data_IF_149914344222
#
_entry.id   IF_149914344222
#
_cell.length_a   1.000
_cell.length_b   1.000
_cell.length_c   1.000
_cell.angle_alpha   90.00
_cell.angle_beta   90.00
_cell.angle_gamma   90.00
#
_symmetry.space_group_name_H-M   'P 1'
#
loop_
_entity.id
_entity.type
_entity.pdbx_description
1 polymer ?
#
# COMPACT_ATOMS: atom_id res chain seq x y z
N UNK A 1 -16.39 9.21 11.04
CA UNK A 1 -15.78 8.58 12.33
C UNK A 1 -15.40 9.94 12.80
N UNK A 2 -15.53 10.36 14.50
CA UNK A 2 -15.33 11.84 15.03
C UNK A 2 -13.83 11.87 15.22
N UNK A 3 -13.31 12.84 14.43
CA UNK A 3 -11.71 13.50 14.59
C UNK A 3 -11.43 13.05 13.30
N UNK A 4 -12.23 12.23 12.18
CA UNK A 4 -11.46 12.53 10.76
C UNK A 4 -10.80 13.74 10.47
N UNK A 5 -9.88 14.20 9.80
CA UNK A 5 -9.42 15.35 9.02
C UNK A 5 -8.65 15.03 8.15
N UNK A 6 -9.02 15.01 6.72
CA UNK A 6 -8.11 14.38 5.62
C UNK A 6 -7.13 12.93 6.02
N UNK A 7 -7.98 12.04 5.56
CA UNK A 7 -7.94 10.63 6.28
C UNK A 7 -6.56 10.29 4.78
N UNK A 8 -5.58 10.31 4.88
CA UNK A 8 -4.24 9.72 3.79
C UNK A 8 -3.64 8.46 3.78
N UNK A 9 -4.04 7.45 5.06
CA UNK A 9 -3.41 5.86 4.74
C UNK A 9 -4.31 4.88 5.94
N UNK A 10 -4.62 3.90 6.06
CA UNK A 10 -5.20 3.46 6.63
C UNK A 10 -4.69 2.07 6.95
N UNK A 11 -4.90 1.68 8.12
CA UNK A 11 -4.22 -0.12 8.38
C UNK A 11 -5.22 -0.85 9.19
N UNK A 12 -5.61 -2.19 8.53
CA UNK A 12 -6.36 -2.97 9.63
C UNK A 12 -5.68 -3.83 10.54
N UNK A 13 -5.96 -3.59 11.65
CA UNK A 13 -5.58 -4.59 12.76
C UNK A 13 -6.91 -5.07 13.57
N UNK A 14 -7.67 -5.64 13.29
CA UNK A 14 -8.80 -6.30 13.59
C UNK A 14 -8.80 -6.60 15.06
N UNK A 15 -9.79 -5.82 15.75
CA UNK A 15 -11.18 -5.45 15.18
C UNK A 15 -10.71 -3.63 15.04
N UNK A 16 -9.34 -3.25 15.17
CA UNK A 16 -8.89 -1.56 15.05
C UNK A 16 -8.55 -1.22 13.42
N UNK A 17 -8.88 -0.07 13.07
CA UNK A 17 -8.71 0.72 12.30
C UNK A 17 -7.48 2.08 12.42
N UNK A 18 -6.42 1.80 11.80
CA UNK A 18 -5.40 2.99 12.14
C UNK A 18 -5.47 3.46 11.02
N UNK A 19 -5.41 4.89 11.29
CA UNK A 19 -5.36 6.42 10.18
C UNK A 19 -4.49 7.26 10.74
N UNK A 20 -4.16 7.15 9.26
CA UNK A 20 -3.08 8.60 9.20
C UNK A 20 -3.81 9.44 8.49
N UNK A 21 -3.77 10.78 9.62
CA UNK A 21 -4.01 11.82 8.67
C UNK A 21 -3.08 13.26 7.87
N UNK A 22 -3.19 13.66 6.37
CA UNK A 22 -2.62 13.97 6.28
C UNK A 22 -2.41 15.53 6.62
N UNK A 23 -3.51 16.25 7.20
CA UNK A 23 -3.33 17.32 7.78
C UNK A 23 -2.24 17.64 9.21
N UNK A 24 -1.41 18.34 8.84
CA UNK A 24 -0.33 19.48 9.37
C UNK A 24 -0.55 19.95 10.79
N UNK A 25 -1.90 20.40 10.95
CA UNK A 25 -2.22 21.26 12.10
C UNK A 25 -2.82 20.57 13.15
N UNK A 26 -3.18 19.37 12.79
CA UNK A 26 -3.70 18.97 14.22
C UNK A 26 -3.12 18.69 15.29
N UNK A 27 -3.78 18.25 16.59
CA UNK A 27 -2.79 17.60 17.29
C UNK A 27 -2.34 16.14 17.31
N UNK A 28 -2.99 15.28 16.74
CA UNK A 28 -3.13 14.14 16.35
C UNK A 28 -2.50 13.55 15.02
N UNK A 29 -1.92 13.22 14.38
CA UNK A 29 -1.46 12.24 13.03
C UNK A 29 -2.31 10.72 13.06
N UNK A 30 -2.06 10.47 13.97
CA UNK A 30 -2.63 8.73 13.82
C UNK A 30 -3.92 8.73 15.14
N UNK A 31 -4.91 8.29 14.44
CA UNK A 31 -6.08 7.93 14.88
C UNK A 31 -6.31 6.58 14.56
N UNK A 32 -6.84 5.83 15.94
CA UNK A 32 -6.95 4.36 16.30
C UNK A 32 -8.43 4.15 16.74
N UNK A 33 -9.42 3.68 15.83
CA UNK A 33 -10.75 3.49 15.98
C UNK A 33 -11.12 2.00 16.24
N UNK A 34 -12.28 1.36 17.02
CA UNK A 34 -12.86 0.52 17.43
C UNK A 34 -13.84 0.07 16.16
N UNK A 35 -13.97 -0.66 15.05
CA UNK A 35 -14.39 -1.15 14.10
C UNK A 35 -15.95 -2.04 15.04
N UNK A 36 -16.04 -2.32 15.57
CA UNK A 36 -17.41 -2.77 16.60
C UNK A 36 -18.26 -1.77 16.78
N UNK A 37 -17.98 -0.61 17.35
CA UNK A 37 -18.89 0.65 17.51
C UNK A 37 -18.59 2.08 16.83
N UNK A 38 -17.03 2.01 16.23
CA UNK A 38 -16.83 3.05 15.40
C UNK A 38 -16.28 4.02 16.41
N UNK A 39 -15.77 4.09 17.56
CA UNK A 39 -15.57 4.68 18.45
C UNK A 39 -14.13 4.87 18.20
N UNK A 40 -13.69 6.13 18.60
CA UNK A 40 -12.01 6.39 18.72
C UNK A 40 -11.74 6.34 19.86
N UNK A 41 -10.42 5.35 19.71
CA UNK A 41 -9.92 5.22 21.22
C UNK A 41 -8.84 5.48 21.73
N UNK A 42 -8.12 5.98 20.95
CA UNK A 42 -6.50 6.36 21.04
C UNK A 42 -6.44 7.59 19.69
N UNK A 43 -5.87 8.73 19.85
CA UNK A 43 -5.22 9.40 18.96
C UNK A 43 -3.58 9.61 19.55
N UNK A 44 -2.47 10.04 18.65
CA UNK A 44 -1.02 10.03 18.91
C UNK A 44 -0.43 10.58 17.84
N UNK A 45 0.52 10.91 17.83
CA UNK A 45 1.92 12.04 17.07
C UNK A 45 1.04 13.15 16.63
N UNK A 46 2.83 14.04 16.59
CA UNK A 46 2.58 15.80 16.20
C UNK A 46 3.98 15.49 15.07
N UNK A 47 3.42 16.70 14.50
CA UNK A 47 4.27 16.96 13.46
C UNK A 47 5.49 18.13 14.29
N UNK A 48 7.01 17.31 14.56
CA UNK A 48 8.11 17.83 14.81
C UNK A 48 9.15 17.14 14.78
N UNK A 49 10.17 17.82 15.79
CA UNK A 49 11.60 16.46 15.92
C UNK A 49 11.65 16.04 17.48
N UNK A 50 10.77 16.15 18.03
CA UNK A 50 10.64 15.49 19.77
C UNK A 50 10.49 14.44 19.72
N UNK A 51 10.82 14.17 20.94
CA UNK A 51 10.54 12.71 21.00
C UNK A 51 9.41 11.62 20.76
N UNK A 52 8.36 12.33 20.56
CA UNK A 52 7.02 11.94 20.12
C UNK A 52 6.29 12.34 19.04
N UNK A 53 7.27 13.19 18.11
CA UNK A 53 7.13 14.09 16.96
C UNK A 53 7.50 13.06 15.90
N UNK A 54 6.72 13.26 14.75
CA UNK A 54 7.28 12.43 13.74
C UNK A 54 7.72 13.53 12.43
N UNK A 55 8.61 13.24 11.57
CA UNK A 55 9.02 14.12 10.20
C UNK A 55 8.79 13.35 9.38
N UNK A 56 7.36 13.78 7.81
CA UNK A 56 7.10 12.69 7.25
C UNK A 56 7.16 11.41 7.61
N UNK A 57 5.95 10.85 8.23
CA UNK A 57 5.89 10.03 8.66
C UNK A 57 4.57 9.43 7.51
N UNK A 58 4.71 7.65 7.67
CA UNK A 58 4.20 6.97 6.98
C UNK A 58 3.75 5.81 7.06
N UNK A 59 2.64 5.78 7.72
CA UNK A 59 1.83 4.68 8.16
C UNK A 59 1.26 3.33 6.97
N UNK A 60 2.21 1.88 7.03
CA UNK A 60 2.70 1.42 6.21
C UNK A 60 1.69 -0.07 6.07
N UNK A 61 1.19 -0.12 5.46
CA UNK A 61 0.15 -2.18 4.73
C UNK A 61 1.13 -2.73 5.11
N UNK A 62 1.02 -3.93 6.09
CA UNK A 62 1.73 -4.77 6.67
C UNK A 62 0.79 -6.22 6.84
N UNK A 63 1.55 -6.94 6.95
CA UNK A 63 0.37 -8.24 7.45
C UNK A 63 0.75 -8.88 9.03
N UNK A 64 1.93 -8.19 9.71
CA UNK A 64 2.14 -8.03 11.02
C UNK A 64 1.05 -8.00 12.36
N UNK A 65 1.41 -8.68 13.37
CA UNK A 65 0.22 -8.38 14.06
C UNK A 65 0.39 -6.97 14.39
N UNK A 66 1.65 -6.33 14.49
CA UNK A 66 2.07 -5.03 14.47
C UNK A 66 1.29 -4.18 13.79
N UNK A 67 1.52 -2.89 13.79
CA UNK A 67 1.52 -1.70 12.67
C UNK A 67 2.02 -0.98 12.64
N UNK A 68 3.10 -0.71 11.37
CA UNK A 68 4.16 0.18 11.58
C UNK A 68 4.07 1.62 10.84
N UNK A 69 4.85 2.22 11.46
CA UNK A 69 5.15 3.89 11.18
C UNK A 69 6.18 3.87 10.75
N UNK A 70 6.75 4.47 9.67
CA UNK A 70 8.02 4.93 8.93
C UNK A 70 8.34 6.42 9.46
N UNK A 71 9.40 7.17 10.15
CA UNK A 71 9.72 8.39 10.46
C UNK A 71 10.64 9.12 9.51
N UNK A 72 10.69 10.20 8.86
CA UNK A 72 11.52 10.66 8.57
C UNK A 72 11.86 9.35 7.31
N UNK A 73 11.56 8.55 7.02
CA UNK A 73 11.52 7.79 5.59
C UNK A 73 13.32 7.02 6.30
N UNK A 74 13.49 6.80 6.95
CA UNK A 74 14.75 6.38 7.79
C UNK A 74 14.30 5.53 9.00
N UNK A 75 13.49 5.30 9.39
CA UNK A 75 12.94 4.23 10.91
C UNK A 75 11.69 3.97 10.64
N UNK A 76 11.74 2.73 11.22
CA UNK A 76 10.57 1.90 11.70
C UNK A 76 10.42 2.05 13.18
N UNK A 77 8.68 2.30 13.31
CA UNK A 77 8.18 2.23 14.91
C UNK A 77 6.99 1.04 14.68
N UNK A 78 7.07 -0.08 15.23
CA UNK A 78 6.08 -0.96 15.94
C UNK A 78 5.51 -0.38 16.80
N UNK A 79 3.92 -0.59 16.66
CA UNK A 79 3.06 -0.83 17.56
C UNK A 79 1.82 -1.42 17.58
N UNK A 80 1.63 -2.11 18.50
CA UNK A 80 0.70 -2.89 19.03
C UNK A 80 -0.98 -2.25 19.51
N UNK A 81 -1.99 -2.27 19.25
CA UNK A 81 -3.19 -2.31 19.91
C UNK A 81 -3.72 -2.78 21.17
N UNK A 82 -3.50 -2.31 22.39
CA UNK A 82 -4.00 -2.95 23.74
C UNK A 82 -5.19 -3.52 23.10
N UNK A 83 -6.08 -3.93 24.36
CA UNK A 83 -7.01 -4.63 24.71
C UNK A 83 -8.36 -2.84 25.11
N UNK A 84 -7.57 -1.70 25.32
CA UNK A 84 -8.52 -0.69 25.46
C UNK A 84 -8.49 0.06 24.65
N UNK A 85 -7.56 -0.19 23.48
CA UNK A 85 -7.64 0.65 21.95
C UNK A 85 -6.32 1.56 21.96
N UNK A 86 -5.44 1.52 22.58
CA UNK A 86 -4.17 2.34 22.93
C UNK A 86 -3.32 1.89 22.11
N UNK A 87 -2.87 2.96 21.36
CA UNK A 87 -1.18 2.57 20.68
C UNK A 87 -0.14 2.42 21.24
N UNK A 88 0.41 1.57 21.36
CA UNK A 88 1.85 1.12 22.64
C UNK A 88 2.84 1.08 21.67
N UNK A 89 3.85 1.72 21.84
CA UNK A 89 5.30 1.76 21.19
C UNK A 89 5.97 -0.12 21.73
N UNK A 90 6.22 -0.70 20.13
CA UNK A 90 7.00 -2.05 20.98
C UNK A 90 8.72 -1.83 20.47
N UNK A 91 8.90 -1.21 19.41
CA UNK A 91 10.28 -1.35 19.07
C UNK A 91 10.40 -0.08 18.08
N UNK A 92 11.16 0.73 18.47
CA UNK A 92 11.57 1.56 16.94
C UNK A 92 13.08 1.22 17.03
N UNK A 93 13.03 1.00 15.60
CA UNK A 93 14.52 0.37 14.76
C UNK A 93 14.75 1.22 13.73
N UNK A 94 16.18 2.13 13.13
CA UNK A 94 16.68 2.18 11.98
C UNK A 94 17.63 1.06 11.71
N UNK A 95 17.17 0.69 10.13
CA UNK A 95 17.93 0.04 9.74
C UNK A 95 19.23 0.16 9.45
N UNK A 96 20.32 -0.65 9.30
CA UNK A 96 21.58 -0.41 9.00
C UNK A 96 21.76 -0.21 7.73
N UNK A 97 20.86 -0.47 6.63
CA UNK A 97 21.12 -0.36 5.08
C UNK A 97 20.20 1.17 5.18
N UNK A 98 20.62 2.25 4.89
CA UNK A 98 20.46 3.33 4.57
C UNK A 98 19.64 3.36 3.10
N UNK A 99 18.45 2.91 3.21
CA UNK A 99 17.50 3.94 2.30
C UNK A 99 16.02 4.63 2.29
N UNK A 100 15.36 4.93 2.01
CA UNK A 100 14.07 5.51 2.29
C UNK A 100 13.15 4.51 1.97
N UNK A 101 12.35 4.43 3.49
CA UNK A 101 11.83 3.25 3.36
C UNK A 101 10.23 3.65 3.71
N UNK A 102 9.59 4.51 3.08
CA UNK A 102 8.10 4.75 2.92
C UNK A 102 7.43 3.79 1.39
N UNK A 103 8.10 3.30 1.05
CA UNK A 103 7.70 2.35 0.04
C UNK A 103 8.11 0.51 0.52
N UNK A 104 8.76 0.51 2.14
CA UNK A 104 8.48 -0.55 2.53
C UNK A 104 7.59 -1.83 2.91
N UNK A 105 8.27 -2.97 2.59
CA UNK A 105 6.67 -4.05 2.88
C UNK A 105 7.61 -5.43 3.32
N UNK A 106 7.23 -5.71 4.82
CA UNK A 106 7.24 -6.53 5.58
C UNK A 106 6.99 -7.94 5.22
N UNK A 107 8.25 -8.93 4.70
CA UNK A 107 7.87 -9.81 5.03
C UNK A 107 7.74 -10.92 6.46
N UNK A 108 8.70 -10.07 7.35
CA UNK A 108 8.61 -11.05 8.68
C UNK A 108 9.05 -9.69 9.51
N UNK A 109 9.08 -10.23 10.89
CA UNK A 109 9.66 -8.79 11.88
C UNK A 109 10.74 -8.23 11.50
N UNK A 110 11.86 -8.70 10.78
CA UNK A 110 13.88 -8.32 10.30
C UNK A 110 13.43 -8.25 9.14
N UNK A 111 12.58 -8.76 8.02
CA UNK A 111 13.03 -8.92 6.92
C UNK A 111 11.81 -8.10 6.35
N UNK A 112 12.24 -7.27 4.99
CA UNK A 112 11.23 -6.65 4.34
C UNK A 112 12.21 -6.60 2.78
N UNK A 113 10.97 -6.39 2.25
CA UNK A 113 11.30 -5.51 0.86
C UNK A 113 10.99 -3.73 0.54
N UNK A 114 12.38 -3.25 -0.41
CA UNK A 114 11.80 -1.96 -0.35
C UNK A 114 12.00 -1.77 -1.83
N UNK A 115 11.11 -0.54 -2.49
CA UNK A 115 11.08 -0.48 -3.84
C UNK A 115 11.97 1.33 -4.06
N UNK A 116 12.91 1.25 -4.40
CA UNK A 116 13.13 2.94 -4.30
C UNK A 116 12.85 3.49 -5.87
N UNK A 117 11.46 2.95 -6.66
CA UNK A 117 11.07 3.11 -7.46
C UNK A 117 11.21 4.71 -8.11
N UNK A 118 10.63 5.22 -6.85
CA UNK A 118 10.06 6.95 -7.13
C UNK A 118 11.52 7.59 -7.81
N UNK A 119 12.89 7.12 -7.63
CA UNK A 119 14.24 7.56 -7.60
C UNK A 119 14.54 7.02 -9.01
N UNK A 120 13.77 6.01 -9.34
CA UNK A 120 14.02 5.70 -11.00
C UNK A 120 15.46 4.64 -10.71
N UNK A 121 15.38 3.92 -9.75
CA UNK A 121 16.56 2.77 -9.48
C UNK A 121 15.46 2.11 -9.83
N UNK A 122 16.05 0.75 -10.65
CA UNK A 122 15.00 -0.66 -11.70
C UNK A 122 15.54 -1.76 -10.81
N UNK A 123 15.62 -1.12 -9.48
CA UNK A 123 15.71 -2.65 -8.45
C UNK A 123 14.77 -2.68 -7.23
N UNK A 124 14.32 -4.17 -6.92
CA UNK A 124 14.14 -4.11 -5.56
C UNK A 124 14.85 -4.60 -4.59
N UNK A 125 14.97 -4.35 -3.46
CA UNK A 125 15.89 -5.09 -2.30
C UNK A 125 15.10 -5.78 -1.28
N UNK A 126 15.70 -6.87 -1.13
CA UNK A 126 15.28 -7.46 0.40
C UNK A 126 16.11 -7.26 1.39
N UNK A 127 15.94 -7.08 2.18
CA UNK A 127 16.90 -6.46 3.31
C UNK A 127 16.75 -6.97 4.95
N UNK A 128 17.77 -7.15 5.49
CA UNK A 128 17.29 -7.23 7.03
C UNK A 128 17.70 -6.12 7.73
N UNK A 129 16.58 -5.97 8.75
CA UNK A 129 17.26 -4.57 9.43
C UNK A 129 18.68 -4.31 10.15
N UNK A 130 18.95 -5.62 10.21
CA UNK A 130 20.64 -5.43 11.31
C UNK A 130 21.81 -5.59 10.17
N UNK A 131 21.16 -5.75 8.79
CA UNK A 131 22.53 -5.66 7.87
C UNK A 131 22.68 -4.52 7.22
N UNK A 132 23.65 -3.89 6.87
CA UNK A 132 24.14 -2.72 6.12
C UNK A 132 23.80 -2.75 4.48
N UNK A 133 23.81 -4.02 4.49
CA UNK A 133 23.92 -4.52 2.29
C UNK A 133 22.58 -5.25 2.61
N UNK A 134 21.42 -4.88 1.28
CA UNK A 134 20.67 -5.82 1.00
C UNK A 134 21.13 -7.10 0.90
N UNK A 135 20.19 -7.99 1.37
CA UNK A 135 20.49 -9.62 1.35
C UNK A 135 19.92 -9.75 -0.21
N UNK A 136 19.79 -9.53 -1.22
CA UNK A 136 19.25 -9.93 -2.17
C UNK A 136 18.52 -8.21 -2.90
N UNK A 137 19.03 -8.21 -4.20
CA UNK A 137 18.59 -7.44 -5.56
C UNK A 137 18.24 -7.64 -6.75
N UNK A 138 16.94 -7.27 -6.74
CA UNK A 138 15.73 -7.95 -7.60
C UNK A 138 15.75 -7.15 -9.01
N UNK A 139 16.54 -6.60 -10.19
CA UNK A 139 15.69 -5.71 -11.00
C UNK A 139 14.56 -6.28 -12.14
N UNK A 140 13.20 -5.39 -11.80
CA UNK A 140 12.00 -5.91 -12.20
C UNK A 140 12.11 -5.07 -13.91
N UNK A 141 13.07 -4.17 -14.18
CA UNK A 141 12.82 -3.92 -15.45
C UNK A 141 13.95 -3.75 -15.94
N UNK A 142 14.02 -3.03 -17.61
CA UNK A 142 15.60 -3.37 -17.76
C UNK A 142 16.15 -1.81 -17.39
N UNK A 143 17.34 -1.60 -16.65
CA UNK A 143 18.44 -1.05 -16.09
C UNK A 143 18.78 -0.49 -16.91
N UNK A 144 18.59 -0.33 -18.35
CA UNK A 144 19.55 0.53 -19.43
C UNK A 144 18.22 2.03 -19.59
N UNK A 145 16.81 1.76 -19.03
CA UNK A 145 16.09 2.68 -19.19
C UNK A 145 16.59 4.05 -18.21
N UNK A 146 16.47 5.40 -18.79
CA UNK A 146 16.85 6.14 -18.01
C UNK A 146 15.33 6.90 -16.85
N UNK A 147 14.11 6.95 -17.51
CA UNK A 147 12.84 7.77 -17.19
C UNK A 147 12.02 6.69 -16.44
N UNK A 148 11.83 6.84 -15.41
CA UNK A 148 10.77 5.73 -14.63
C UNK A 148 9.62 6.37 -15.03
N UNK A 149 9.40 7.67 -15.02
CA UNK A 149 7.93 8.06 -15.41
C UNK A 149 7.75 7.74 -16.74
N UNK A 150 8.10 7.47 -17.91
CA UNK A 150 8.15 7.09 -19.01
C UNK A 150 8.26 5.59 -19.35
N UNK A 151 8.16 4.62 -18.43
CA UNK A 151 8.52 3.66 -18.27
C UNK A 151 7.43 2.88 -18.53
N UNK A 152 6.98 2.06 -19.54
CA UNK A 152 5.81 0.83 -19.42
C UNK A 152 5.89 -0.48 -18.60
N UNK A 153 7.22 -0.58 -17.87
CA UNK A 153 7.32 -1.69 -17.21
C UNK A 153 7.06 -1.04 -15.36
N UNK A 154 7.17 0.18 -15.59
CA UNK A 154 6.40 0.74 -14.32
C UNK A 154 5.77 -0.12 -12.98
N UNK A 155 6.20 -0.10 -11.93
CA UNK A 155 5.66 -1.10 -11.37
C UNK A 155 5.26 -0.04 -9.85
N UNK A 156 4.21 0.58 -9.79
CA UNK A 156 3.92 1.96 -9.20
C UNK A 156 3.40 1.23 -7.29
N UNK A 157 3.05 0.02 -7.87
CA UNK A 157 2.65 -0.93 -6.46
C UNK A 157 3.15 -2.18 -6.17
N UNK A 158 4.13 -2.41 -5.23
CA UNK A 158 4.65 -3.55 -4.95
C UNK A 158 4.21 -4.08 -3.10
N UNK A 159 4.28 -5.57 -3.21
CA UNK A 159 3.05 -5.60 -1.96
C UNK A 159 4.03 -7.13 -1.37
N UNK A 160 4.52 -7.16 0.15
CA UNK A 160 4.42 -8.50 0.57
C UNK A 160 4.41 -8.76 1.98
N UNK A 161 4.07 -10.39 2.12
CA UNK A 161 3.60 -10.68 3.06
C UNK A 161 4.72 -12.08 3.20
N UNK A 162 4.48 -12.81 4.21
CA UNK A 162 5.41 -14.11 4.83
C UNK A 162 5.63 -14.75 3.32
N UNK A 163 4.43 -15.29 2.66
CA UNK A 163 4.66 -16.17 1.16
C UNK A 163 4.96 -15.68 0.16
N UNK A 164 4.05 -13.96 0.15
CA UNK A 164 4.75 -13.65 -1.60
C UNK A 164 5.30 -12.24 -1.72
N UNK A 165 5.72 -12.45 -2.77
CA UNK A 165 6.23 -10.74 -3.10
C UNK A 165 5.52 -10.54 -4.16
N UNK A 166 4.36 -9.34 -4.91
CA UNK A 166 3.61 -9.58 -5.71
C UNK A 166 3.91 -8.00 -5.97
N UNK A 167 3.93 -7.94 -7.86
CA UNK A 167 4.36 -6.59 -8.63
C UNK A 167 2.60 -5.95 -9.31
N UNK A 168 2.72 -4.92 -9.08
CA UNK A 168 1.25 -4.92 -10.01
C UNK A 168 1.57 -3.89 -11.00
N UNK A 169 1.68 -4.34 -12.01
CA UNK A 169 2.16 -3.14 -13.25
C UNK A 169 1.23 -1.73 -13.73
N UNK A 170 1.77 -0.51 -13.55
CA UNK A 170 1.20 0.65 -13.69
C UNK A 170 0.40 0.62 -15.09
N UNK A 171 0.87 0.69 -15.95
CA UNK A 171 0.60 0.31 -18.10
C UNK A 171 0.57 -0.92 -18.42
N UNK A 172 0.34 -1.86 -17.64
CA UNK A 172 0.45 -3.67 -17.94
C UNK A 172 -0.84 -3.96 -17.53
N UNK A 173 -1.36 -4.45 -18.01
CA UNK A 173 -2.30 -5.63 -17.09
C UNK A 173 -1.48 -6.45 -16.95
N UNK A 174 -0.84 -6.80 -15.68
CA UNK A 174 0.55 -7.44 -15.55
C UNK A 174 -0.01 -7.98 -13.96
N UNK A 175 0.25 -8.77 -13.07
CA UNK A 175 0.97 -9.11 -11.90
C UNK A 175 1.66 -10.25 -11.84
N UNK A 176 2.89 -10.15 -11.22
CA UNK A 176 3.76 -11.37 -11.24
C UNK A 176 3.66 -11.47 -9.40
N UNK A 177 3.37 -12.98 -9.32
CA UNK A 177 3.55 -13.26 -8.28
C UNK A 177 4.82 -14.15 -7.90
N UNK A 178 5.70 -13.69 -6.72
CA UNK A 178 6.96 -14.51 -6.47
C UNK A 178 6.97 -15.05 -4.95
N UNK A 179 7.84 -15.28 -4.82
CA UNK A 179 7.96 -15.80 -3.17
C UNK A 179 9.12 -14.87 -2.99
N UNK A 180 9.53 -15.31 -1.65
CA UNK A 180 9.79 -14.45 -0.94
C UNK A 180 11.60 -14.22 -1.30
N UNK A 181 11.76 -14.62 -2.48
CA UNK A 181 13.20 -14.88 -2.74
C UNK A 181 13.41 -13.96 -4.04
N UNK A 182 12.22 -13.68 -4.69
CA UNK A 182 11.95 -13.29 -5.84
C UNK A 182 12.11 -14.36 -7.08
N UNK A 183 11.92 -15.31 -6.81
CA UNK A 183 11.47 -16.41 -7.79
C UNK A 183 9.99 -16.19 -8.77
N UNK A 184 10.18 -15.96 -9.67
CA UNK A 184 8.41 -15.58 -10.10
C UNK A 184 7.81 -16.98 -9.96
N UNK A 185 6.68 -17.23 -9.53
CA UNK A 185 5.75 -18.31 -9.36
C UNK A 185 4.68 -18.49 -10.52
N UNK A 186 4.10 -17.12 -10.68
CA UNK A 186 2.80 -16.79 -11.62
C UNK A 186 3.02 -15.47 -12.16
N UNK A 187 2.62 -15.43 -13.37
CA UNK A 187 2.34 -14.63 -14.32
C UNK A 187 1.09 -14.58 -14.17
N UNK A 188 0.00 -13.02 -14.14
CA UNK A 188 -0.95 -13.13 -14.60
C UNK A 188 -0.79 -11.75 -15.51
N UNK A 189 -1.68 -12.53 -16.95
CA UNK A 189 -1.13 -11.12 -17.81
C UNK A 189 -2.89 -11.78 -18.57
N UNK A 190 -3.13 -10.29 -18.75
CA UNK A 190 -4.21 -10.11 -19.92
C UNK A 190 -4.45 -9.92 -21.08
N UNK A 191 -3.76 -9.14 -21.23
CA UNK A 191 -3.22 -8.33 -22.67
C UNK A 191 -2.37 -8.74 -23.31
N UNK A 192 -1.87 -8.90 -24.88
CA UNK A 192 -0.86 -8.90 -25.66
C UNK A 192 0.11 -7.34 -25.64
N UNK A 193 -0.02 -7.26 -24.07
CA UNK A 193 1.06 -5.42 -24.26
C UNK A 193 2.29 -6.12 -24.15
N UNK A 194 2.55 -4.83 -26.24
CA UNK A 194 4.23 -4.79 -26.25
C UNK A 194 4.68 -3.39 -25.75
N UNK A 195 5.32 -3.25 -25.06
CA UNK A 195 5.99 -2.64 -24.63
C UNK A 195 6.87 -1.89 -25.23
N UNK A 196 6.74 0.15 -25.48
CA UNK A 196 7.09 -0.05 -26.20
C UNK A 196 8.35 1.19 -25.63
N UNK A 197 9.85 1.24 -25.69
CA UNK A 197 10.39 1.87 -24.48
C UNK A 197 11.01 3.04 -25.26
N UNK A 198 11.48 3.88 -24.19
CA UNK A 198 12.18 5.21 -24.69
C UNK A 198 11.22 6.23 -25.68
N UNK A 199 10.03 5.71 -25.49
CA UNK A 199 8.73 6.75 -25.62
C UNK A 199 7.75 6.96 -24.43
N UNK A 200 7.86 8.37 -24.31
CA UNK A 200 6.73 9.02 -23.41
C UNK A 200 5.49 7.81 -23.22
N UNK A 201 4.73 7.76 -21.91
CA UNK A 201 3.75 7.65 -22.31
C UNK A 201 2.24 8.08 -22.61
N UNK A 202 1.28 7.60 -23.57
CA UNK A 202 0.65 8.51 -24.06
C UNK A 202 0.02 9.43 -22.97
N UNK A 203 -0.70 10.20 -22.64
CA UNK A 203 -1.10 11.12 -21.56
C UNK A 203 -3.00 10.22 -21.47
N UNK A 204 -3.63 9.96 -23.02
CA UNK A 204 -4.54 8.52 -22.89
C UNK A 204 -4.09 7.71 -22.70
N UNK A 205 -2.65 6.82 -22.21
CA UNK A 205 -2.51 5.35 -22.29
C UNK A 205 -3.64 5.35 -20.46
N UNK A 206 -4.42 4.34 -20.52
CA UNK A 206 -5.42 3.86 -19.16
C UNK A 206 -4.04 2.97 -18.71
N UNK A 207 -4.14 3.81 -16.91
CA UNK A 207 -3.39 2.83 -16.39
C UNK A 207 -3.89 1.48 -15.60
N UNK A 208 -3.44 0.61 -15.97
CA UNK A 208 -3.83 -0.75 -15.60
C UNK A 208 -4.18 -0.79 -13.75
N UNK A 209 -3.31 -1.11 -12.51
CA UNK A 209 -2.92 -1.63 -11.83
C UNK A 209 -2.28 -0.05 -10.94
N UNK A 210 -3.48 0.62 -10.20
CA UNK A 210 -3.16 1.93 -9.42
C UNK A 210 -3.05 1.98 -7.68
N UNK A 211 -3.65 0.75 -7.32
CA UNK A 211 -3.39 0.43 -5.90
C UNK A 211 -3.87 -0.82 -5.55
N UNK A 212 -3.06 -1.28 -4.14
CA UNK A 212 -3.59 -2.38 -3.91
C UNK A 212 -3.42 -2.80 -2.57
N UNK A 213 -3.74 -3.99 -2.09
CA UNK A 213 -3.70 -4.16 -0.40
C UNK A 213 -3.59 -5.97 -0.70
N UNK A 214 -2.24 -5.86 0.01
CA UNK A 214 -1.74 -7.72 0.24
C UNK A 214 -2.24 -8.22 1.58
N UNK A 215 -3.10 -9.18 1.91
CA UNK A 215 -3.53 -9.54 3.19
C UNK A 215 -3.06 -10.57 3.23
N UNK A 216 -3.33 -11.48 4.24
CA UNK A 216 -2.81 -12.83 4.48
C UNK A 216 -3.31 -13.91 3.55
N UNK A 217 -4.44 -13.80 3.23
CA UNK A 217 -4.76 -14.79 1.83
C UNK A 217 -5.05 -14.04 0.75
N UNK A 218 -5.64 -12.94 0.53
CA UNK A 218 -5.72 -12.52 -0.96
C UNK A 218 -5.11 -11.20 -1.10
N UNK A 219 -4.75 -10.76 -2.74
CA UNK A 219 -4.27 -10.05 -3.23
C UNK A 219 -5.75 -9.30 -3.26
N UNK A 220 -5.73 -7.87 -2.78
CA UNK A 220 -6.89 -6.89 -3.29
C UNK A 220 -6.26 -6.13 -4.67
N UNK A 221 -6.19 -6.00 -5.88
CA UNK A 221 -5.94 -5.13 -6.74
C UNK A 221 -7.01 -4.34 -7.42
N UNK A 222 -6.85 -2.59 -7.20
CA UNK A 222 -7.51 -1.83 -8.29
C UNK A 222 -7.42 -1.55 -9.82
N UNK A 223 -8.18 -2.25 -10.00
CA UNK A 223 -7.35 -2.24 -12.01
C UNK A 223 -8.50 -0.46 -12.23
N UNK A 224 -7.57 0.30 -12.67
CA UNK A 224 -8.58 1.48 -12.83
C UNK A 224 -9.04 1.67 -14.44
N UNK A 225 -8.66 1.24 -15.79
CA UNK A 225 -9.35 0.76 -17.23
C UNK A 225 -9.79 2.01 -17.76
N UNK A 226 -9.88 3.46 -16.90
CA UNK A 226 -9.69 4.63 -17.65
C UNK A 226 -8.86 5.63 -17.70
N UNK A 227 -8.65 6.90 -18.29
CA UNK A 227 -7.38 7.31 -18.88
C UNK A 227 -7.51 8.46 -17.83
N UNK A 228 -6.41 9.56 -16.96
CA UNK A 228 -6.59 10.29 -15.78
C UNK A 228 -7.31 11.14 -16.31
N UNK A 229 -7.75 12.13 -17.91
CA UNK A 229 -8.50 12.43 -18.52
C UNK A 229 -10.26 12.40 -17.50
N UNK A 230 -10.64 10.70 -18.44
CA UNK A 230 -11.66 10.71 -18.69
C UNK A 230 -12.46 10.67 -16.28
N UNK A 231 -11.03 10.28 -15.37
CA UNK A 231 -11.23 10.16 -14.30
C UNK A 231 -11.62 11.63 -13.80
N UNK A 232 -10.65 12.68 -14.22
CA UNK A 232 -11.07 13.92 -14.12
C UNK A 232 -12.62 14.51 -13.96
N UNK A 233 -12.96 13.73 -15.29
CA UNK A 233 -14.57 13.84 -16.14
C UNK A 233 -15.18 13.45 -14.97
N UNK A 234 -15.13 12.49 -13.66
CA UNK A 234 -15.64 11.71 -13.20
C UNK A 234 -16.18 10.55 -13.84
N UNK A 235 -16.02 10.38 -15.65
CA UNK A 235 -16.19 8.73 -16.32
C UNK A 235 -15.90 7.80 -15.52
N UNK A 236 -16.02 7.27 -14.97
CA UNK A 236 -15.09 5.69 -14.13
C UNK A 236 -15.75 4.26 -14.95
N UNK A 237 -16.05 4.51 -16.02
CA UNK A 237 -16.06 3.37 -16.67
C UNK A 237 -15.03 2.19 -16.66
N UNK A 238 -15.03 0.78 -15.98
CA UNK A 238 -14.15 0.17 -16.37
C UNK A 238 -13.62 -0.11 -14.81
N UNK A 239 -13.34 1.08 -13.73
CA UNK A 239 -12.72 0.51 -12.75
C UNK A 239 -13.22 -0.32 -11.95
N UNK A 240 -12.88 -1.79 -11.22
CA UNK A 240 -13.05 -2.20 -10.21
C UNK A 240 -11.87 -3.27 -9.54
N UNK A 241 -12.51 -4.09 -8.79
CA UNK A 241 -11.31 -4.18 -7.55
C UNK A 241 -11.09 -6.21 -8.06
N UNK A 242 -10.50 -6.24 -8.25
CA UNK A 242 -9.63 -7.35 -8.85
C UNK A 242 -9.40 -8.56 -7.05
N UNK A 243 -9.73 -9.52 -6.89
CA UNK A 243 -9.18 -10.17 -5.67
C UNK A 243 -8.28 -11.83 -6.40
N UNK A 244 -7.32 -11.87 -5.50
CA UNK A 244 -6.45 -13.63 -6.19
C UNK A 244 -6.27 -13.73 -5.33
N UNK A 245 -5.95 -14.90 -4.91
CA UNK A 245 -5.43 -16.09 -3.80
C UNK A 245 -3.94 -15.44 -4.01
N UNK A 246 -3.28 -15.94 -3.10
CA UNK A 246 -1.84 -16.21 -3.54
C UNK A 246 -0.87 -16.77 -4.33
N UNK A 247 -1.36 -17.78 -4.96
CA UNK A 247 -0.66 -18.50 -5.96
C UNK A 247 -1.40 -18.02 -7.46
N UNK A 248 -2.43 -16.73 -7.35
CA UNK A 248 -2.05 -15.62 -8.51
C UNK A 248 -3.71 -16.38 -9.07
N UNK A 249 -4.18 -16.94 -8.84
CA UNK A 249 -5.78 -17.44 -9.48
C UNK A 249 -6.99 -16.47 -8.99
N UNK A 250 -7.37 -15.71 -9.77
CA UNK A 250 -8.70 -15.18 -9.85
C UNK A 250 -9.80 -15.62 -9.18
N UNK A 251 -10.40 -14.81 -7.73
CA UNK A 251 -11.11 -15.43 -7.36
C UNK A 251 -12.54 -15.00 -7.03
N UNK A 252 -12.51 -12.69 -7.33
CA UNK A 252 -13.33 -12.51 -7.71
C UNK A 252 -13.32 -11.17 -8.18
N UNK A 253 -14.43 -10.20 -8.37
CA UNK A 253 -14.61 -9.04 -9.21
C UNK A 253 -15.56 -8.50 -8.69
N UNK A 254 -15.15 -6.92 -7.85
CA UNK A 254 -16.43 -5.90 -7.44
C UNK A 254 -15.93 -4.74 -8.66
N UNK A 255 -17.26 -4.51 -9.32
CA UNK A 255 -17.51 -3.03 -9.74
C UNK A 255 -17.48 -2.59 -8.50
N UNK A 256 -17.13 -1.37 -8.15
CA UNK A 256 -17.15 -0.23 -7.42
C UNK A 256 -17.65 1.00 -7.58
N UNK A 257 -18.94 1.01 -6.77
CA UNK A 257 -19.93 2.34 -7.08
C UNK A 257 -19.45 3.55 -6.57
N UNK A 258 -19.61 4.53 -7.01
CA UNK A 258 -18.90 6.03 -6.62
C UNK A 258 -17.78 6.31 -6.31
N UNK A 259 -17.22 6.94 -5.40
CA UNK A 259 -15.97 7.22 -5.47
C UNK A 259 -14.73 5.79 -5.55
N UNK A 260 -13.83 6.76 -6.29
CA UNK A 260 -12.17 5.42 -5.83
C UNK A 260 -11.65 5.47 -4.59
N UNK A 261 -11.82 4.01 -4.70
CA UNK A 261 -10.94 3.99 -3.01
C UNK A 261 -9.20 4.76 -3.36
N UNK A 262 -8.75 5.16 -2.45
CA UNK A 262 -6.88 5.57 -1.92
C UNK A 262 -6.90 5.29 -0.87
N UNK A 263 -5.40 4.55 -1.18
CA UNK A 263 -4.69 4.00 -0.09
C UNK A 263 -5.41 2.69 0.97
N UNK A 264 -5.95 2.04 0.57
CA UNK A 264 -7.28 1.51 1.16
C UNK A 264 -6.81 0.07 1.79
N UNK A 265 -7.60 0.13 3.12
CA UNK A 265 -7.06 -1.34 4.10
C UNK A 265 -8.19 -2.45 4.07
N UNK A 266 -7.69 -3.28 3.84
CA UNK A 266 -8.73 -4.55 3.80
C UNK A 266 -8.94 -5.61 5.26
N UNK A 267 -9.87 -5.10 5.52
CA UNK A 267 -10.58 -6.73 7.04
C UNK A 267 -10.26 -7.74 6.51
N UNK A 268 -9.63 -8.76 6.60
CA UNK A 268 -9.89 -10.37 5.83
C UNK A 268 -10.87 -11.13 7.17
N UNK A 269 -11.00 -10.57 8.42
CA UNK A 269 -12.13 -11.17 9.44
C UNK A 269 -13.34 -10.98 9.06
N UNK A 270 -14.02 -9.73 8.24
CA UNK A 270 -15.14 -9.14 8.18
C UNK A 270 -14.97 -9.33 6.57
N UNK A 271 -14.26 -9.28 5.68
CA UNK A 271 -14.21 -9.31 4.48
C UNK A 271 -14.73 -7.36 4.07
N UNK A 272 -14.25 -6.59 4.44
CA UNK A 272 -14.47 -5.04 4.68
C UNK A 272 -13.54 -4.19 4.04
N UNK A 273 -13.47 -3.21 3.09
CA UNK A 273 -12.80 -2.42 2.47
C UNK A 273 -12.86 -1.29 2.96
N UNK A 274 -11.75 -0.17 3.35
CA UNK A 274 -12.16 1.10 4.03
C UNK A 274 -10.77 1.42 3.15
N UNK A 275 -11.19 2.57 3.10
CA UNK A 275 -10.99 3.50 1.83
C UNK A 275 -10.77 5.40 2.61
N UNK A 276 -9.91 6.01 2.50
CA UNK A 276 -10.32 7.61 2.65
C UNK A 276 -10.72 7.94 1.31
N UNK A 277 -11.76 9.07 1.03
CA UNK A 277 -11.90 9.74 0.03
C UNK A 277 -11.29 11.09 -0.80
N UNK A 278 -11.09 10.60 -1.88
CA UNK A 278 -10.86 12.41 -2.59
C UNK A 278 -11.87 13.38 -2.58
N UNK A 279 -11.72 14.41 -1.82
CA UNK A 279 -12.95 15.55 -2.16
C UNK A 279 -14.40 15.40 -1.73
N UNK A 280 -14.41 14.24 -0.58
CA UNK A 280 -15.58 14.43 0.10
C UNK A 280 -15.57 15.10 1.50
N UNK A 281 -16.30 15.35 2.10
CA UNK A 281 -16.01 15.50 3.84
C UNK A 281 -15.11 14.99 4.41
N UNK A 282 -14.14 15.63 4.94
CA UNK A 282 -12.75 15.31 5.27
C UNK A 282 -13.04 13.84 6.68
N UNK A 283 -14.01 14.31 7.30
CA UNK A 283 -14.58 12.93 8.17
C UNK A 283 -15.23 11.50 7.32
N UNK A 284 -15.32 11.22 6.39
CA UNK A 284 -15.57 10.04 6.03
C UNK A 284 -14.46 9.36 5.69
N UNK A 285 -15.18 7.96 5.58
CA UNK A 285 -14.27 7.12 4.88
C UNK A 285 -15.16 6.40 3.57
N UNK A 286 -14.80 5.55 3.07
CA UNK A 286 -15.64 4.99 1.91
C UNK A 286 -15.17 3.67 2.45
N UNK A 287 -16.60 2.64 2.95
CA UNK A 287 -16.97 1.30 3.07
C UNK A 287 -17.56 0.62 1.95
N UNK A 288 -16.70 -0.78 1.94
CA UNK A 288 -17.46 -1.73 0.74
C UNK A 288 -17.64 -3.10 2.04
N UNK A 289 -18.38 -4.16 1.53
CA UNK A 289 -18.17 -5.36 1.88
C UNK A 289 -18.03 -6.32 0.52
N UNK A 290 -17.07 -6.92 1.17
CA UNK A 290 -16.76 -7.86 -0.31
C UNK A 290 -17.10 -9.64 -0.37
N UNK A 291 -18.66 -9.18 -0.53
CA UNK A 291 -19.72 -10.52 -0.24
C UNK A 291 -18.38 -11.70 -1.28
N UNK A 292 -18.77 -12.75 -0.77
CA UNK A 292 -18.52 -14.10 -1.19
C UNK A 292 -17.33 -14.41 -1.13
N UNK A 293 -16.46 -13.78 -0.70
CA UNK A 293 -14.82 -14.07 -0.40
C UNK A 293 -14.93 -15.03 0.95
N UNK A 294 -14.18 -16.06 1.63
CA UNK A 294 -14.14 -17.17 2.50
C UNK A 294 -12.57 -16.96 2.97
#
# INVERSE_FOLDING_TARGET
>A
LQGLTDPFRLEVKHPYLIVQNSDKLQDSLFHVYDLRNNELKSAFGRVGQGPKEYVMPWLLNNHLSEFVITNNHNSFQKFIVDKDGQAIMKEKVTPAFQMALSESQFIHDSLFVVSPAFYGIPYMFKCDMRNEEPLKAYAYRDTTLINYADDPDRVDNMFANQKRIVLCYAYKKQIDFMDTDFNLIKRVKFDDYTPVYGVKVPKDEKPSYVQGYLGKRYLYALFMGCTYNELEARERKGMHLEVYDLDGKPVARYELQGERPRYFAVDEETFTLYSPLNGLPEDHLLVYKLEGLK
#
